data_IF_950795312763
#
_entry.id   IF_950795312763
#
_cell.length_a   1.000
_cell.length_b   1.000
_cell.length_c   1.000
_cell.angle_alpha   90.00
_cell.angle_beta   90.00
_cell.angle_gamma   90.00
#
_symmetry.space_group_name_H-M   'P 1'
#
loop_
_entity.id
_entity.type
_entity.pdbx_description
1 polymer ?
#
# COMPACT_ATOMS: atom_id res chain seq x y z
N UNK A 1 -47.73 12.32 -53.18
CA UNK A 1 -48.16 11.71 -51.51
C UNK A 1 -46.59 11.31 -50.86
N UNK A 2 -45.79 12.38 -50.59
CA UNK A 2 -44.47 11.24 -49.99
C UNK A 2 -44.54 11.27 -49.08
N UNK A 3 -44.19 10.23 -47.78
CA UNK A 3 -44.66 9.97 -46.36
C UNK A 3 -43.25 10.62 -46.36
N UNK A 4 -42.90 11.13 -44.99
CA UNK A 4 -41.67 11.30 -44.33
C UNK A 4 -41.73 10.03 -43.08
N UNK A 5 -40.90 9.44 -43.15
CA UNK A 5 -40.96 8.47 -42.17
C UNK A 5 -39.70 9.35 -40.89
N UNK A 6 -40.51 9.54 -40.02
CA UNK A 6 -39.89 10.29 -38.49
C UNK A 6 -39.24 9.39 -37.98
N UNK A 7 -37.71 8.88 -37.94
CA UNK A 7 -36.98 7.61 -37.10
C UNK A 7 -36.87 8.44 -36.00
N UNK A 8 -37.45 7.88 -34.96
CA UNK A 8 -37.09 8.49 -33.60
C UNK A 8 -35.78 7.71 -33.10
N UNK A 9 -35.21 9.02 -32.60
CA UNK A 9 -33.65 8.72 -31.95
C UNK A 9 -33.68 7.49 -30.69
N UNK A 10 -33.79 6.31 -30.94
CA UNK A 10 -32.97 5.53 -29.80
C UNK A 10 -32.20 6.10 -28.86
N UNK A 11 -32.38 6.78 -27.82
CA UNK A 11 -31.91 7.44 -26.84
C UNK A 11 -30.92 6.16 -26.73
N UNK A 12 -29.46 5.86 -26.81
CA UNK A 12 -28.53 5.09 -26.56
C UNK A 12 -28.34 5.28 -24.81
N UNK A 13 -29.05 3.96 -23.90
CA UNK A 13 -28.82 3.99 -22.75
C UNK A 13 -27.52 4.19 -22.12
N UNK A 14 -27.04 5.01 -21.72
CA UNK A 14 -25.21 5.20 -21.03
C UNK A 14 -24.95 3.77 -20.92
N UNK A 15 -24.19 3.44 -20.98
CA UNK A 15 -23.32 1.89 -20.42
C UNK A 15 -22.72 2.56 -19.07
N UNK A 16 -23.03 1.56 -18.14
CA UNK A 16 -22.75 1.99 -16.55
C UNK A 16 -20.62 2.08 -16.55
N UNK A 17 -21.12 2.84 -15.93
CA UNK A 17 -19.63 3.41 -15.77
C UNK A 17 -18.47 2.11 -15.54
N UNK A 18 -17.70 1.75 -16.04
CA UNK A 18 -16.91 0.79 -15.21
C UNK A 18 -16.17 0.81 -13.78
N UNK A 19 -16.31 -0.27 -12.98
CA UNK A 19 -15.89 -0.22 -11.18
C UNK A 19 -14.31 0.29 -11.53
N UNK A 20 -14.50 0.92 -10.17
CA UNK A 20 -12.74 1.24 -9.78
C UNK A 20 -12.08 -0.43 -9.57
N UNK A 21 -10.65 -0.62 -9.48
CA UNK A 21 -9.99 -1.39 -9.21
C UNK A 21 -9.63 -1.36 -7.73
N UNK A 22 -9.20 -2.23 -6.57
CA UNK A 22 -8.54 -2.28 -5.44
C UNK A 22 -7.74 -3.21 -5.51
N UNK A 23 -6.44 -3.22 -4.90
CA UNK A 23 -5.69 -4.03 -5.06
C UNK A 23 -5.09 -4.50 -3.76
N UNK A 24 -4.45 -5.36 -3.03
CA UNK A 24 -3.80 -6.11 -2.04
C UNK A 24 -3.18 -7.27 -2.42
N UNK A 25 -1.27 -5.80 -2.43
CA UNK A 25 -0.39 -7.10 -3.08
C UNK A 25 0.24 -8.03 -1.51
N UNK A 26 -0.21 -8.60 -1.04
CA UNK A 26 0.87 -9.25 0.10
C UNK A 26 2.16 -10.08 0.12
N UNK A 27 2.84 -9.81 1.34
CA UNK A 27 3.99 -10.74 1.32
C UNK A 27 4.51 -10.78 2.68
N UNK A 28 3.75 -12.27 2.99
CA UNK A 28 3.67 -12.70 4.42
C UNK A 28 4.06 -14.33 4.74
N UNK A 29 5.34 -14.60 5.37
CA UNK A 29 6.42 -13.23 5.99
C UNK A 29 7.03 -12.64 4.90
N UNK A 30 7.58 -11.80 5.10
CA UNK A 30 8.44 -10.80 4.28
C UNK A 30 9.76 -10.71 5.10
N UNK A 31 10.73 -11.06 4.55
CA UNK A 31 12.14 -10.08 4.42
C UNK A 31 12.28 -8.83 4.51
N UNK A 32 12.72 -7.95 5.56
CA UNK A 32 13.75 -7.28 5.35
C UNK A 32 14.94 -7.45 5.16
N UNK A 33 15.70 -7.43 4.07
CA UNK A 33 16.77 -7.73 3.86
C UNK A 33 17.93 -6.47 4.06
N UNK A 34 18.94 -6.79 5.15
CA UNK A 34 19.86 -5.56 5.28
C UNK A 34 20.50 -4.59 4.33
N UNK A 35 20.43 -3.62 4.52
CA UNK A 35 20.96 -2.97 3.94
C UNK A 35 22.63 -3.58 3.36
N UNK A 36 22.44 -3.33 1.60
CA UNK A 36 23.93 -3.31 1.00
C UNK A 36 24.50 -2.07 1.61
N UNK A 37 25.67 -1.81 2.34
CA UNK A 37 25.67 -0.85 2.94
C UNK A 37 26.08 0.27 1.46
N UNK A 38 26.37 0.12 0.35
CA UNK A 38 26.16 0.70 -0.47
C UNK A 38 24.58 1.79 -1.38
N UNK A 39 24.99 2.83 -1.30
CA UNK A 39 23.86 3.64 -1.69
C UNK A 39 23.73 3.55 -3.78
N UNK A 40 24.96 3.39 -4.19
CA UNK A 40 24.93 3.13 -5.31
C UNK A 40 24.68 2.02 -6.46
N UNK A 41 24.00 1.85 -7.03
CA UNK A 41 23.24 0.95 -8.06
C UNK A 41 24.65 0.30 -8.75
N UNK A 42 25.55 0.82 -9.14
CA UNK A 42 27.05 0.61 -9.97
C UNK A 42 27.86 0.53 -8.96
N UNK A 43 27.62 0.43 -7.56
CA UNK A 43 28.75 -0.25 -6.63
C UNK A 43 29.47 -1.55 -6.79
N UNK A 44 28.39 -2.99 -7.78
CA UNK A 44 28.32 -4.00 -7.89
C UNK A 44 30.03 -3.82 -9.01
N UNK A 45 29.81 -2.61 -9.66
CA UNK A 45 30.81 -2.47 -10.91
C UNK A 45 32.73 -1.67 -11.04
N UNK A 46 32.64 -1.46 -9.84
CA UNK A 46 33.49 -0.94 -9.54
C UNK A 46 35.03 -1.87 -8.96
N UNK A 47 36.13 -2.02 -9.67
CA UNK A 47 37.02 -2.72 -9.34
C UNK A 47 38.21 -2.30 -8.16
N UNK A 48 37.63 -0.56 -7.47
CA UNK A 48 38.20 -0.75 -6.08
C UNK A 48 37.07 -1.25 -5.29
N UNK A 49 37.32 -2.03 -4.50
CA UNK A 49 36.30 -2.69 -3.87
C UNK A 49 36.18 -1.98 -2.43
N UNK A 50 36.75 -0.61 -2.16
CA UNK A 50 37.83 -0.03 -0.96
C UNK A 50 36.69 1.23 0.05
N UNK A 51 35.65 1.22 -0.55
CA UNK A 51 34.90 2.25 -0.03
C UNK A 51 34.03 2.23 1.35
N UNK A 52 34.21 1.21 1.49
CA UNK A 52 33.18 0.28 2.67
C UNK A 52 34.29 0.78 4.21
N UNK A 53 33.66 1.57 5.34
CA UNK A 53 34.34 2.44 6.53
C UNK A 53 34.93 0.71 6.94
N UNK A 54 36.03 0.88 6.42
CA UNK A 54 36.55 -0.22 7.82
C UNK A 54 36.03 -0.56 9.57
N UNK A 55 35.34 -1.53 9.29
CA UNK A 55 34.70 -1.75 10.56
C UNK A 55 33.31 -1.99 10.42
N UNK A 56 32.40 -1.85 9.37
CA UNK A 56 31.10 -2.24 9.34
C UNK A 56 30.99 -3.96 9.47
N UNK A 57 31.41 -4.45 10.16
CA UNK A 57 31.15 -5.76 10.23
C UNK A 57 29.29 -6.34 10.57
N UNK A 58 27.73 -6.56 9.69
CA UNK A 58 26.82 -6.72 10.39
C UNK A 58 26.93 -7.65 10.79
N UNK A 59 26.84 -7.71 12.49
CA UNK A 59 26.75 -8.99 13.25
C UNK A 59 26.30 -10.04 12.58
N UNK A 60 26.70 -11.17 12.76
CA UNK A 60 25.70 -13.11 11.69
C UNK A 60 24.31 -12.37 12.66
N UNK A 61 24.57 -12.21 13.69
CA UNK A 61 23.32 -12.26 13.88
C UNK A 61 21.75 -11.53 13.31
N UNK A 62 22.70 -10.20 12.91
CA UNK A 62 21.56 -9.70 12.17
C UNK A 62 21.60 -9.90 11.02
N UNK A 63 22.41 -10.07 9.98
CA UNK A 63 22.41 -11.47 8.90
C UNK A 63 20.93 -12.37 9.07
N UNK A 64 21.12 -13.26 10.15
CA UNK A 64 20.11 -14.47 10.46
C UNK A 64 19.15 -13.64 10.79
N UNK A 65 18.81 -12.47 11.60
CA UNK A 65 17.60 -11.97 12.18
C UNK A 65 16.52 -11.44 11.05
N UNK A 66 16.31 -13.03 10.66
CA UNK A 66 14.64 -13.27 10.14
C UNK A 66 13.32 -13.18 10.40
N UNK A 67 13.23 -11.90 11.39
CA UNK A 67 12.06 -11.67 12.28
C UNK A 67 11.39 -11.18 11.06
N UNK A 68 10.24 -12.18 10.83
CA UNK A 68 9.35 -11.86 9.46
C UNK A 68 8.51 -10.59 10.12
N UNK A 69 8.56 -10.16 9.36
CA UNK A 69 7.70 -8.43 9.00
C UNK A 69 6.90 -8.78 8.18
N UNK A 70 5.57 -8.49 8.26
CA UNK A 70 4.71 -8.86 7.09
C UNK A 70 3.96 -7.59 6.09
N UNK A 71 4.47 -7.48 5.02
CA UNK A 71 4.00 -6.64 4.31
C UNK A 71 2.87 -6.52 3.54
N UNK A 72 2.22 -5.30 3.02
CA UNK A 72 1.40 -4.91 2.58
C UNK A 72 1.60 -3.95 1.55
N UNK A 73 0.81 -4.24 0.12
CA UNK A 73 0.92 -2.79 -0.95
C UNK A 73 -0.80 -2.67 -1.20
N UNK A 74 -1.38 -1.91 -1.01
CA UNK A 74 -2.54 -1.06 -1.38
C UNK A 74 -2.21 -0.19 -2.50
N UNK A 75 -2.99 -0.72 -4.31
CA UNK A 75 -3.22 0.23 -4.94
C UNK A 75 -4.66 0.00 -5.44
N UNK A 76 -5.02 1.55 -6.07
CA UNK A 76 -6.49 1.51 -6.70
C UNK A 76 -5.78 2.27 -8.27
N UNK A 77 -6.99 1.79 -9.34
CA UNK A 77 -7.33 2.20 -10.04
C UNK A 77 -8.37 2.88 -10.69
N UNK A 78 -8.71 3.94 -10.83
CA UNK A 78 -10.37 4.60 -11.31
C UNK A 78 -9.91 4.64 -12.50
N UNK A 79 -10.85 3.48 -13.26
CA UNK A 79 -11.12 3.37 -14.82
C UNK A 79 -11.79 4.32 -15.20
N UNK A 80 -12.99 5.38 -14.64
CA UNK A 80 -13.41 6.09 -15.31
C UNK A 80 -12.73 7.55 -15.62
N UNK A 81 -11.79 8.08 -15.10
CA UNK A 81 -11.25 9.33 -14.81
C UNK A 81 -9.63 8.71 -15.50
N UNK A 82 -9.02 7.14 -15.88
CA UNK A 82 -8.16 6.60 -16.04
C UNK A 82 -7.20 7.12 -14.92
N UNK A 83 -7.36 7.30 -14.00
CA UNK A 83 -6.48 7.41 -12.98
C UNK A 83 -6.01 6.38 -12.09
N UNK A 84 -4.66 6.37 -12.04
CA UNK A 84 -3.84 5.71 -11.23
C UNK A 84 -3.61 5.98 -9.74
N UNK A 85 -4.13 4.98 -8.97
CA UNK A 85 -3.20 5.67 -7.19
C UNK A 85 -4.48 5.19 -6.14
N UNK A 86 -4.26 4.63 -5.23
CA UNK A 86 -5.08 3.86 -4.46
C UNK A 86 -6.38 5.33 -3.83
N UNK A 87 -5.44 6.57 -3.64
CA UNK A 87 -6.14 7.78 -3.14
C UNK A 87 -7.19 8.58 -4.34
N UNK A 88 -6.73 8.01 -5.55
CA UNK A 88 -7.64 8.22 -7.15
C UNK A 88 -9.47 7.94 -7.15
N UNK A 89 -9.60 6.42 -6.16
CA UNK A 89 -10.43 6.06 -6.48
C UNK A 89 -11.65 6.93 -5.65
N UNK A 90 -12.50 6.53 -7.09
CA UNK A 90 -13.91 7.73 -6.68
C UNK A 90 -14.77 7.40 -4.93
N UNK A 91 -14.78 6.15 -4.67
CA UNK A 91 -15.14 6.06 -2.99
C UNK A 91 -14.10 5.43 -2.17
N UNK A 92 -13.52 6.47 -1.30
CA UNK A 92 -12.66 6.25 -0.21
C UNK A 92 -13.47 5.48 0.87
N UNK A 93 -14.81 5.08 1.11
CA UNK A 93 -14.87 4.25 1.51
C UNK A 93 -14.90 2.86 1.18
N UNK A 94 -14.28 2.45 0.08
CA UNK A 94 -13.61 0.90 -0.34
C UNK A 94 -12.56 0.38 0.36
N UNK A 95 -12.13 1.34 0.70
CA UNK A 95 -10.62 1.30 1.50
C UNK A 95 -10.03 1.66 3.04
N UNK A 96 -11.03 3.30 3.55
CA UNK A 96 -11.10 3.68 4.46
C UNK A 96 -11.28 3.20 5.77
N UNK A 97 -12.88 2.53 5.28
CA UNK A 97 -12.92 1.71 6.49
C UNK A 97 -12.75 0.74 6.80
N UNK A 98 -12.49 -0.38 5.87
CA UNK A 98 -12.17 -1.54 6.29
C UNK A 98 -10.78 -1.46 6.93
N UNK A 99 -9.88 -0.81 6.72
CA UNK A 99 -8.35 -0.30 7.25
C UNK A 99 -7.94 -0.12 8.45
N UNK A 100 -9.05 1.01 8.82
CA UNK A 100 -9.49 1.00 9.85
C UNK A 100 -9.78 -0.25 10.71
N UNK A 101 -11.50 -1.01 10.60
CA UNK A 101 -11.78 -1.83 11.20
C UNK A 101 -10.17 -3.48 11.70
N UNK A 102 -9.72 -3.54 10.36
CA UNK A 102 -9.38 -4.65 10.06
C UNK A 102 -7.26 -4.37 11.21
N UNK A 103 -7.02 -3.29 10.66
CA UNK A 103 -5.44 -2.68 11.06
C UNK A 103 -5.23 -1.30 11.73
N UNK A 104 -6.59 -1.31 11.95
CA UNK A 104 -6.62 -0.11 13.08
C UNK A 104 -6.26 -0.52 15.00
N UNK A 105 -5.88 0.37 15.15
CA UNK A 105 -5.71 0.49 17.52
C UNK A 105 -6.13 1.32 17.76
N UNK A 106 -6.57 2.00 18.73
CA UNK A 106 -6.70 2.76 19.90
C UNK A 106 -6.18 3.77 19.20
N UNK A 107 -4.71 3.89 19.27
CA UNK A 107 -4.18 4.90 18.80
C UNK A 107 -3.66 5.37 17.37
N UNK A 108 -3.35 6.70 17.01
CA UNK A 108 -3.10 7.11 15.47
C UNK A 108 -2.34 8.22 16.08
N UNK A 109 -1.13 7.87 15.16
CA UNK A 109 0.07 9.04 14.99
C UNK A 109 0.66 9.32 13.31
N UNK A 110 0.93 10.22 12.99
CA UNK A 110 1.64 10.52 11.74
C UNK A 110 2.86 11.18 12.17
N UNK A 111 3.95 11.29 10.91
CA UNK A 111 5.46 12.12 10.98
C UNK A 111 4.36 12.98 9.82
N UNK A 112 5.18 14.00 9.90
CA UNK A 112 5.33 14.61 8.80
C UNK A 112 6.41 15.22 8.30
N UNK A 113 6.86 15.19 6.97
CA UNK A 113 7.52 15.94 6.12
C UNK A 113 8.96 17.01 6.93
N UNK A 114 8.55 17.45 8.03
CA UNK A 114 8.94 18.20 9.18
C UNK A 114 9.77 17.70 10.13
N UNK A 115 9.32 15.99 9.94
CA UNK A 115 9.89 15.80 11.49
C UNK A 115 9.18 15.43 12.74
N UNK A 116 7.75 16.07 12.55
CA UNK A 116 7.15 16.79 13.50
C UNK A 116 5.97 15.64 13.75
N UNK A 117 5.97 14.78 14.80
CA UNK A 117 4.73 13.77 14.88
C UNK A 117 3.88 14.50 15.81
N UNK A 118 2.47 13.92 15.31
CA UNK A 118 1.38 14.56 15.70
C UNK A 118 0.41 13.50 15.69
N UNK A 119 -0.18 13.62 17.02
CA UNK A 119 -1.53 12.69 17.52
C UNK A 119 -2.59 12.85 16.64
N UNK A 120 -3.38 11.80 16.21
CA UNK A 120 -4.30 11.89 15.32
C UNK A 120 -5.85 11.37 16.18
N UNK A 121 -6.69 12.28 15.96
CA UNK A 121 -8.16 11.52 16.43
C UNK A 121 -8.41 11.01 15.34
N UNK A 122 -10.07 10.28 15.43
CA UNK A 122 -10.32 9.47 14.46
C UNK A 122 -10.85 10.02 13.25
N UNK A 123 -11.06 11.03 12.95
CA UNK A 123 -11.66 12.07 11.91
C UNK A 123 -10.05 12.16 11.08
N UNK A 124 -9.29 12.52 11.07
CA UNK A 124 -7.53 13.37 11.55
C UNK A 124 -7.28 11.75 10.28
N UNK A 125 -7.37 10.80 11.35
CA UNK A 125 -6.88 9.47 10.63
C UNK A 125 -7.69 9.46 9.17
N UNK A 126 -8.86 9.20 8.97
CA UNK A 126 -9.77 9.12 8.15
C UNK A 126 -9.28 10.07 6.60
N UNK A 127 -8.93 11.25 7.14
CA UNK A 127 -8.07 12.47 5.96
C UNK A 127 -7.16 11.91 5.81
N UNK A 128 -5.69 11.83 6.63
CA UNK A 128 -4.74 11.27 6.03
C UNK A 128 -4.86 9.76 5.26
N UNK A 129 -5.63 9.02 5.39
CA UNK A 129 -5.94 7.59 4.92
C UNK A 129 -6.38 8.15 3.34
N UNK A 130 -6.97 9.20 3.42
CA UNK A 130 -8.09 9.77 1.89
C UNK A 130 -7.00 10.39 1.36
N UNK A 131 -5.74 10.96 2.10
CA UNK A 131 -5.31 12.47 1.27
C UNK A 131 -3.87 12.96 2.39
N UNK A 132 -2.95 11.90 1.87
CA UNK A 132 -1.25 12.08 2.96
C UNK A 132 -0.66 13.03 2.59
N UNK A 133 -1.22 14.29 2.60
CA UNK A 133 -0.55 15.51 2.41
C UNK A 133 0.59 15.49 3.17
N UNK A 134 1.75 15.57 2.85
CA UNK A 134 2.86 16.05 3.67
C UNK A 134 3.22 15.10 5.10
N UNK A 135 2.41 13.73 4.53
CA UNK A 135 3.13 12.71 5.63
C UNK A 135 3.84 12.03 4.95
N UNK A 136 4.67 11.52 5.59
CA UNK A 136 6.04 10.48 5.62
C UNK A 136 6.19 8.92 5.84
N UNK A 137 4.86 9.02 7.43
CA UNK A 137 4.61 8.17 8.15
C UNK A 137 3.03 8.10 8.81
N UNK A 138 2.58 7.11 8.56
CA UNK A 138 1.53 6.65 9.67
C UNK A 138 1.57 5.07 10.46
N UNK A 139 1.12 5.79 11.64
CA UNK A 139 1.02 4.41 12.71
C UNK A 139 0.32 4.15 13.65
N UNK A 140 -0.46 2.99 14.17
CA UNK A 140 -1.23 2.73 14.46
C UNK A 140 -0.82 2.00 15.87
N UNK A 141 -1.02 1.95 17.42
CA UNK A 141 -0.93 1.45 18.46
C UNK A 141 -1.59 1.16 19.58
N UNK A 142 -1.92 0.30 20.34
CA UNK A 142 -2.80 -0.11 21.53
C UNK A 142 -2.44 1.63 22.46
N UNK A 143 -0.91 1.91 22.37
CA UNK A 143 -0.74 2.57 23.39
C UNK A 143 -0.05 3.97 22.39
N UNK A 144 0.43 5.08 23.51
CA UNK A 144 1.11 5.96 22.79
C UNK A 144 2.42 5.50 22.15
N UNK A 145 2.77 6.28 21.39
CA UNK A 145 4.29 5.53 20.58
C UNK A 145 5.21 6.93 20.68
N UNK A 146 6.65 6.55 21.34
CA UNK A 146 7.51 7.58 21.50
C UNK A 146 7.55 8.19 20.16
N UNK A 147 7.53 9.87 20.16
CA UNK A 147 8.17 10.55 18.66
C UNK A 147 9.00 10.35 18.00
N UNK A 148 10.29 9.87 19.22
CA UNK A 148 11.70 9.52 18.58
C UNK A 148 11.26 8.05 18.07
N UNK A 149 10.87 7.36 18.24
CA UNK A 149 10.54 5.81 17.56
C UNK A 149 10.09 6.05 16.00
N UNK A 150 9.34 6.72 16.01
CA UNK A 150 8.38 7.19 15.07
C UNK A 150 9.71 7.80 13.82
N UNK A 151 10.14 9.04 14.31
CA UNK A 151 11.05 9.95 13.25
C UNK A 151 12.54 8.89 12.61
N UNK A 152 12.63 8.28 13.41
CA UNK A 152 13.82 6.91 13.15
C UNK A 152 13.75 6.29 12.21
N UNK A 153 11.98 5.99 11.79
CA UNK A 153 11.70 5.38 10.47
C UNK A 153 11.33 5.75 9.47
N UNK A 154 10.39 7.14 9.79
CA UNK A 154 9.87 8.35 9.23
C UNK A 154 10.61 9.18 7.55
N UNK A 155 10.61 9.36 6.70
CA UNK A 155 11.25 10.00 5.30
C UNK A 155 12.20 8.84 5.13
N UNK A 156 12.44 7.36 5.65
CA UNK A 156 13.42 6.62 5.11
C UNK A 156 12.72 5.52 4.02
N UNK A 157 13.17 5.20 3.18
CA UNK A 157 12.86 4.01 2.35
C UNK A 157 12.83 2.60 2.96
N UNK A 158 11.84 2.10 3.45
CA UNK A 158 11.53 0.96 4.45
C UNK A 158 12.63 0.19 4.82
N UNK A 159 13.23 -0.52 3.55
CA UNK A 159 14.52 -1.15 3.39
C UNK A 159 15.78 -0.34 4.19
N UNK A 160 16.35 1.03 3.96
CA UNK A 160 16.85 1.89 4.85
C UNK A 160 16.91 2.00 6.05
N UNK A 161 16.05 1.32 6.65
CA UNK A 161 15.36 1.48 8.48
C UNK A 161 14.72 0.21 8.91
N UNK A 162 15.56 -1.08 7.84
CA UNK A 162 14.87 -2.48 8.85
C UNK A 162 15.10 -2.17 10.13
N UNK A 163 15.90 -2.26 10.84
CA UNK A 163 15.90 -2.39 12.68
C UNK A 163 15.14 -1.05 13.04
N UNK A 164 15.45 0.03 12.45
CA UNK A 164 14.71 0.85 13.21
C UNK A 164 13.32 0.79 13.31
N UNK A 165 12.49 0.25 11.98
CA UNK A 165 11.32 -0.52 11.66
C UNK A 165 10.84 -1.83 12.20
N UNK A 166 11.18 -2.31 12.42
CA UNK A 166 11.19 -3.64 13.38
C UNK A 166 10.82 -3.21 15.16
N UNK A 167 12.17 -2.18 15.33
CA UNK A 167 11.78 -1.62 16.68
C UNK A 167 10.93 -0.84 16.92
N UNK A 168 9.90 -0.16 16.42
CA UNK A 168 9.13 0.46 16.00
C UNK A 168 7.65 -0.23 15.87
N UNK A 169 8.17 -1.58 14.91
CA UNK A 169 6.80 -2.37 15.12
C UNK A 169 6.36 -3.39 16.20
N UNK A 170 7.35 -3.28 17.46
CA UNK A 170 7.01 -3.98 18.72
C UNK A 170 6.73 -2.71 19.07
N UNK A 171 6.16 -1.42 19.44
CA UNK A 171 5.63 -0.37 19.95
C UNK A 171 4.32 0.15 19.20
N UNK A 172 4.46 0.04 17.78
CA UNK A 172 3.44 0.22 16.82
C UNK A 172 3.12 -0.71 16.02
N UNK A 173 1.72 -2.01 16.18
CA UNK A 173 2.15 -3.18 15.51
C UNK A 173 1.79 -3.09 13.87
N UNK A 174 1.19 -1.64 13.45
CA UNK A 174 0.70 -1.56 11.83
C UNK A 174 1.54 0.35 12.02
N UNK A 175 2.43 0.08 10.20
CA UNK A 175 3.23 1.17 9.91
C UNK A 175 2.43 1.19 8.73
N UNK A 176 2.28 2.48 8.20
CA UNK A 176 2.02 2.82 6.63
C UNK A 176 2.40 3.96 6.17
N UNK A 177 3.32 3.47 5.04
CA UNK A 177 4.08 4.67 3.88
C UNK A 177 3.21 5.02 2.92
N UNK A 178 3.03 6.17 2.84
CA UNK A 178 2.53 6.72 1.22
C UNK A 178 3.64 6.19 0.75
N UNK A 179 3.23 6.14 -0.48
CA UNK A 179 3.44 5.74 -2.24
C UNK A 179 3.22 6.96 -2.86
N UNK A 180 4.15 7.50 -3.58
CA UNK A 180 3.51 8.45 -4.84
C UNK A 180 3.03 7.15 -6.34
N UNK A 181 1.75 7.23 -6.27
CA UNK A 181 1.52 7.00 -7.41
C UNK A 181 1.49 8.15 -8.71
N UNK A 182 1.00 7.48 -9.94
CA UNK A 182 0.84 7.83 -11.53
C UNK A 182 -0.04 9.72 -10.74
N UNK A 183 -1.31 9.16 -10.46
CA UNK A 183 -2.32 10.25 -9.70
C UNK A 183 -2.77 9.79 -8.02
N UNK A 184 -2.17 10.64 -6.90
CA UNK A 184 -2.41 10.69 -6.28
C UNK A 184 -1.44 9.74 -5.39
N UNK A 185 -1.78 8.62 -4.41
CA UNK A 185 -0.97 7.60 -3.48
C UNK A 185 -1.36 6.50 -3.20
N UNK A 186 -0.70 5.42 -3.57
CA UNK A 186 -0.65 3.85 -2.83
C UNK A 186 -0.32 3.73 -1.33
N UNK A 187 -0.41 3.09 -0.80
CA UNK A 187 0.06 2.41 0.41
C UNK A 187 0.76 1.17 0.49
N UNK A 188 1.91 1.39 1.08
CA UNK A 188 3.35 0.26 1.60
C UNK A 188 2.27 0.49 3.04
N UNK A 189 2.33 -1.05 3.99
CA UNK A 189 2.24 -1.17 4.82
C UNK A 189 2.59 -2.39 5.39
N UNK A 190 3.37 -2.34 6.75
CA UNK A 190 4.31 -3.10 7.96
C UNK A 190 3.50 -3.64 8.69
N UNK A 191 3.64 -4.55 9.27
CA UNK A 191 3.09 -5.26 10.12
C UNK A 191 3.70 -6.39 11.09
N UNK A 192 3.65 -6.32 12.46
CA UNK A 192 4.06 -7.79 13.26
C UNK A 192 3.28 -8.61 12.99
N UNK A 193 2.43 -8.73 12.38
CA UNK A 193 1.67 -9.57 12.46
C UNK A 193 0.87 -9.79 10.87
N UNK A 194 0.34 -11.17 10.58
CA UNK A 194 -0.32 -11.56 9.36
C UNK A 194 -1.63 -10.18 8.95
N UNK A 195 -1.85 -9.74 8.08
CA UNK A 195 -2.59 -8.96 7.39
C UNK A 195 -3.69 -9.63 6.32
N UNK A 196 -3.11 -10.24 5.47
CA UNK A 196 -4.56 -10.71 4.50
C UNK A 196 -5.29 -11.33 5.39
N UNK A 197 -5.60 -12.25 5.70
CA UNK A 197 -7.04 -12.38 6.59
C UNK A 197 -7.97 -11.88 7.30
N UNK A 198 -7.68 -10.78 7.70
CA UNK A 198 -7.89 -9.65 8.79
C UNK A 198 -8.31 -8.43 7.67
N UNK A 199 -7.34 -8.42 6.44
CA UNK A 199 -7.83 -7.15 5.68
C UNK A 199 -8.80 -8.09 4.65
N UNK A 200 -8.82 -9.09 4.68
CA UNK A 200 -10.07 -9.73 3.74
C UNK A 200 -11.18 -9.97 4.28
N UNK A 201 -11.19 -9.99 5.63
CA UNK A 201 -12.43 -10.01 6.67
C UNK A 201 -13.58 -9.07 6.58
N UNK A 202 -12.34 -8.04 6.46
CA UNK A 202 -12.60 -6.12 6.69
C UNK A 202 -13.32 -5.50 5.22
N UNK A 203 -13.10 -6.77 4.18
CA UNK A 203 -13.00 -5.94 2.72
C UNK A 203 -14.20 -6.82 2.83
N UNK A 204 -15.03 -7.79 3.43
CA UNK A 204 -16.13 -8.04 3.16
C UNK A 204 -17.16 -7.57 3.97
N UNK A 205 -16.80 -7.35 5.12
CA UNK A 205 -18.14 -6.88 6.17
C UNK A 205 -18.15 -5.56 5.41
N UNK A 206 -17.45 -4.60 4.47
CA UNK A 206 -17.45 -3.40 3.76
C UNK A 206 -17.61 -3.32 2.67
N UNK A 207 -18.88 -3.85 2.17
CA UNK A 207 -19.24 -3.86 0.49
C UNK A 207 -18.88 -2.64 0.10
N UNK A 208 -17.97 -2.53 -1.44
CA UNK A 208 -18.40 -1.39 -2.31
C UNK A 208 -18.79 -1.69 -3.63
N UNK A 209 -19.78 -1.54 -4.02
CA UNK A 209 -20.56 -1.92 -5.02
C UNK A 209 -19.59 -1.12 -6.65
N UNK A 210 -19.08 -0.49 -6.32
CA UNK A 210 -18.67 0.49 -7.55
C UNK A 210 -17.22 0.36 -7.74
N UNK A 211 -16.71 -1.03 -6.56
CA UNK A 211 -15.10 -1.14 -6.74
C UNK A 211 -15.08 -2.82 -6.68
N UNK A 212 -14.27 -3.14 -7.58
CA UNK A 212 -13.90 -4.20 -7.32
C UNK A 212 -12.67 -4.34 -6.39
N UNK A 213 -12.14 -5.86 -5.54
CA UNK A 213 -11.23 -5.75 -4.83
C UNK A 213 -10.65 -7.05 -5.16
N UNK A 214 -9.28 -6.96 -5.01
CA UNK A 214 -8.68 -7.97 -5.58
C UNK A 214 -7.39 -8.10 -4.44
N UNK A 215 -7.05 -9.65 -4.29
CA UNK A 215 -6.03 -10.42 -3.48
C UNK A 215 -4.80 -10.64 -4.41
N UNK A 216 -3.83 -10.40 -4.27
CA UNK A 216 -2.35 -11.40 -4.81
C UNK A 216 -1.21 -10.83 -4.06
N UNK A 217 -0.58 -12.13 -4.14
CA UNK A 217 0.80 -12.70 -3.65
C UNK A 217 1.71 -12.27 -4.17
N UNK A 218 2.57 -11.27 -3.57
CA UNK A 218 3.51 -10.42 -4.32
C UNK A 218 4.53 -11.12 -5.03
N UNK A 219 5.00 -12.33 -4.76
CA UNK A 219 5.73 -13.46 -5.84
C UNK A 219 5.37 -13.54 -6.94
N UNK A 220 3.59 -13.19 -7.35
CA UNK A 220 3.04 -13.58 -8.47
C UNK A 220 2.69 -12.04 -9.05
N UNK A 221 3.01 -10.83 -8.22
CA UNK A 221 2.90 -9.30 -8.97
C UNK A 221 3.89 -8.75 -9.33
N UNK A 222 5.00 -9.44 -9.64
CA UNK A 222 6.32 -8.39 -9.75
C UNK A 222 6.47 -7.97 -11.14
N UNK A 223 5.70 -8.19 -11.95
CA UNK A 223 5.94 -7.73 -13.39
C UNK A 223 4.45 -7.06 -13.76
N UNK A 224 5.00 -5.69 -14.39
CA UNK A 224 3.82 -5.05 -15.07
C UNK A 224 2.68 -5.15 -15.34
N UNK A 225 2.60 -6.26 -16.14
CA UNK A 225 1.64 -7.09 -16.78
C UNK A 225 0.89 -7.89 -15.89
N UNK A 226 1.84 -8.63 -14.82
CA UNK A 226 0.71 -9.06 -13.34
C UNK A 226 -0.27 -8.33 -12.43
N UNK A 227 0.74 -7.15 -12.42
CA UNK A 227 0.13 -6.04 -11.26
C UNK A 227 -1.06 -5.29 -12.58
N UNK A 228 -0.93 -4.96 -13.56
CA UNK A 228 -1.62 -4.35 -13.70
C UNK A 228 -2.67 -4.73 -14.95
N UNK A 229 -3.08 -6.47 -14.65
CA UNK A 229 -3.95 -7.03 -15.01
C UNK A 229 -5.28 -6.57 -15.03
N UNK A 230 -6.13 -5.68 -14.59
CA UNK A 230 -7.05 -4.89 -14.85
C UNK A 230 -7.41 -4.50 -16.14
N UNK A 231 -6.22 -3.61 -16.67
CA UNK A 231 -5.85 -2.92 -17.68
C UNK A 231 -6.30 -4.37 -18.58
N UNK A 232 -5.21 -5.29 -18.76
CA UNK A 232 -5.20 -6.23 -20.20
C UNK A 232 -6.17 -6.95 -20.06
N UNK A 233 -6.48 -7.75 -18.53
CA UNK A 233 -7.31 -9.45 -17.89
C UNK A 233 -8.15 -9.15 -17.61
N UNK A 234 -8.84 -8.75 -16.94
CA UNK A 234 -10.33 -7.78 -16.41
C UNK A 234 -11.08 -8.51 -16.70
N UNK A 235 -11.55 -8.82 -17.93
CA UNK A 235 -12.20 -9.26 -18.81
C UNK A 235 -12.07 -10.17 -19.23
N UNK A 236 -11.11 -11.42 -19.54
CA UNK A 236 -10.60 -12.57 -19.52
C UNK A 236 -10.72 -13.67 -18.61
N UNK A 237 -12.34 -13.85 -18.66
CA UNK A 237 -12.48 -15.15 -17.75
C UNK A 237 -12.48 -16.54 -17.62
N UNK A 238 -11.27 -17.53 -17.42
CA UNK A 238 -10.97 -16.86 -15.50
C UNK A 238 -9.94 -16.20 -15.15
N UNK A 239 -10.25 -15.47 -14.48
CA UNK A 239 -9.16 -14.86 -13.65
C UNK A 239 -7.82 -16.11 -13.22
N UNK A 240 -6.36 -15.55 -12.83
CA UNK A 240 -5.27 -16.52 -12.48
C UNK A 240 -5.46 -16.76 -10.99
N UNK A 241 -5.37 -18.20 -10.93
CA UNK A 241 -6.16 -18.77 -9.57
C UNK A 241 -5.62 -18.20 -8.44
N UNK A 242 -4.00 -17.53 -8.61
CA UNK A 242 -3.77 -16.73 -7.56
C UNK A 242 -4.31 -15.43 -7.26
N UNK A 243 -5.16 -15.23 -7.72
CA UNK A 243 -6.01 -13.85 -7.69
C UNK A 243 -7.50 -13.76 -7.52
N UNK A 244 -7.57 -13.30 -5.58
CA UNK A 244 -9.02 -13.56 -5.11
C UNK A 244 -9.48 -12.46 -5.30
N UNK A 245 -11.13 -12.10 -5.63
CA UNK A 245 -11.70 -11.37 -5.45
C UNK A 245 -12.79 -11.48 -4.61
N UNK A 246 -12.89 -10.23 -3.61
CA UNK A 246 -13.35 -9.99 -2.18
C UNK A 246 -14.61 -9.57 -2.42
#
# INVERSE_FOLDING_TARGET
MSQFNTETPTLSTPMPDPPDVLKYVHEEPALLEPVTPDADPDARRREDRSDLPDGVSVPLDELLDTRDVYRGYLAGTNHTDDEVGLTSLRSPDAYVPPLLDALGRSQWARCTGQDTVEKLGPDAVRRVLRAPTNVTLLVTADTPVAAERITAVAGRAPRRGAEALRTLLNDAPVVFFPEPAHDGHDWSVFSAHPMRDRLVAAFRAHPAPDTRRFILPYQQARSESKFYFDEWQLTASPLPDYIEEV
#
